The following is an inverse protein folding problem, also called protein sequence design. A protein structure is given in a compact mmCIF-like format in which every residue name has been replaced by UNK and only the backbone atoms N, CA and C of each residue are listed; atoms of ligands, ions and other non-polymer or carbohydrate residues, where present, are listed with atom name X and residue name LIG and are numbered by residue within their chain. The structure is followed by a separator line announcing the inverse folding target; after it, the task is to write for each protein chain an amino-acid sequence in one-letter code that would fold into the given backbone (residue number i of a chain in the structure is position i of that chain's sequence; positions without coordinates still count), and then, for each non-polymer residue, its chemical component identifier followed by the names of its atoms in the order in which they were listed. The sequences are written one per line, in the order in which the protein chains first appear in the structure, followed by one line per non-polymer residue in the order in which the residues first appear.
data_IF_594140020626
#
_entry.id   IF_594140020626
#
_cell.length_a   1.000
_cell.length_b   1.000
_cell.length_c   1.000
_cell.angle_alpha   90.00
_cell.angle_beta   90.00
_cell.angle_gamma   90.00
#
_symmetry.space_group_name_H-M   'P 1'
#
loop_
_entity.id
_entity.type
_entity.pdbx_description
1 polymer ?
#
# COMPACT_ATOMS: atom_id res chain seq x y z
N UNK A 1 5.66 17.42 -10.34
CA UNK A 1 4.78 16.80 -11.12
C UNK A 1 4.42 15.16 -10.58
N UNK A 2 5.79 14.96 -9.29
CA UNK A 2 5.70 13.59 -9.20
C UNK A 2 4.41 13.16 -7.70
N UNK A 3 4.26 14.19 -7.56
CA UNK A 3 2.55 14.28 -6.41
C UNK A 3 1.47 14.07 -7.14
N UNK A 4 1.36 14.09 -7.76
CA UNK A 4 -0.13 14.24 -9.00
C UNK A 4 -0.43 12.47 -9.08
N UNK A 5 0.86 11.79 -9.61
CA UNK A 5 1.14 10.49 -10.42
C UNK A 5 0.64 9.84 -9.03
N UNK A 6 1.21 9.77 -7.93
CA UNK A 6 0.80 8.84 -6.81
C UNK A 6 -0.32 9.02 -6.42
N UNK A 7 -0.93 10.09 -6.58
CA UNK A 7 -2.28 10.34 -5.75
C UNK A 7 -3.42 9.68 -6.87
N UNK A 8 -3.35 9.55 -7.85
CA UNK A 8 -4.07 8.79 -9.14
C UNK A 8 -3.71 7.40 -8.73
N UNK A 9 -2.63 6.78 -8.56
CA UNK A 9 -2.20 5.36 -8.39
C UNK A 9 -3.01 4.97 -7.09
N UNK A 10 -2.87 5.56 -6.16
CA UNK A 10 -3.58 5.43 -4.65
C UNK A 10 -5.03 5.54 -4.50
N UNK A 11 -5.67 6.49 -5.98
CA UNK A 11 -7.23 6.39 -6.32
C UNK A 11 -7.40 5.02 -7.18
N UNK A 12 -7.05 4.94 -7.81
CA UNK A 12 -7.19 3.42 -8.56
C UNK A 12 -6.83 2.13 -7.31
N UNK A 13 -5.96 2.32 -7.33
CA UNK A 13 -5.37 1.04 -6.17
C UNK A 13 -7.08 1.00 -4.70
N UNK A 14 -7.44 2.28 -4.36
CA UNK A 14 -8.61 2.32 -3.73
C UNK A 14 -10.02 1.68 -4.21
N UNK A 15 -10.24 2.32 -5.31
CA UNK A 15 -10.92 1.86 -5.91
C UNK A 15 -11.39 0.84 -6.22
N UNK A 16 -10.16 0.14 -6.81
CA UNK A 16 -10.27 -1.49 -7.31
C UNK A 16 -10.08 -1.94 -5.98
N UNK A 17 -9.54 -1.60 -4.71
CA UNK A 17 -10.01 -2.44 -3.18
C UNK A 17 -11.56 -2.65 -2.89
N UNK A 18 -12.06 -1.11 -3.27
CA UNK A 18 -13.45 -1.18 -2.67
C UNK A 18 -14.12 -2.11 -3.51
N UNK A 19 -14.20 -2.59 -4.99
CA UNK A 19 -14.71 -3.05 -5.76
C UNK A 19 -14.33 -4.51 -5.11
N UNK A 20 -13.48 -4.52 -5.11
CA UNK A 20 -12.92 -6.14 -4.58
C UNK A 20 -13.94 -6.32 -2.80
N UNK A 21 -13.67 -5.54 -2.18
CA UNK A 21 -14.46 -5.58 -0.57
C UNK A 21 -16.06 -6.19 -0.73
N UNK A 22 -16.75 -5.09 -1.73
CA UNK A 22 -17.81 -5.00 -1.75
C UNK A 22 -18.44 -6.93 -2.39
N UNK A 23 -17.25 -7.91 -3.92
CA UNK A 23 -17.63 -8.66 -3.93
C UNK A 23 -16.99 -9.89 -3.51
N UNK A 24 -15.89 -9.55 -2.59
CA UNK A 24 -15.01 -10.71 -2.01
C UNK A 24 -14.70 -9.91 -0.56
N UNK A 25 -15.59 -9.87 0.24
CA UNK A 25 -14.80 -9.50 1.59
C UNK A 25 -14.30 -10.19 2.29
N UNK A 26 -14.46 -11.13 2.67
CA UNK A 26 -13.20 -12.62 3.25
C UNK A 26 -11.87 -11.87 2.34
N UNK A 27 -11.76 -12.12 1.49
CA UNK A 27 -10.92 -12.65 0.56
C UNK A 27 -9.56 -11.17 0.51
N UNK A 28 -10.65 -10.10 0.56
CA UNK A 28 -9.61 -8.84 0.19
C UNK A 28 -9.42 -8.47 1.76
N UNK A 29 -10.26 -8.55 2.63
CA UNK A 29 -9.54 -8.46 4.20
C UNK A 29 -8.52 -9.15 4.22
N UNK A 30 -8.42 -10.66 3.83
CA UNK A 30 -7.21 -11.38 4.16
C UNK A 30 -6.26 -10.81 3.41
N UNK A 31 -6.22 -10.51 2.47
CA UNK A 31 -5.50 -9.85 1.50
C UNK A 31 -4.78 -8.78 2.00
N UNK A 32 -5.53 -7.79 2.40
CA UNK A 32 -5.32 -6.72 2.96
C UNK A 32 -4.50 -6.62 4.38
N UNK A 33 -4.87 -7.55 5.48
CA UNK A 33 -3.82 -7.87 6.03
C UNK A 33 -2.81 -8.52 6.23
N UNK A 34 -2.46 -9.37 5.35
CA UNK A 34 -1.55 -10.33 4.99
C UNK A 34 -0.81 -9.26 4.03
N UNK A 35 -1.33 -8.10 3.26
CA UNK A 35 -0.32 -7.41 2.65
C UNK A 35 0.26 -6.34 3.41
N UNK A 36 -0.92 -5.77 4.67
CA UNK A 36 -0.41 -4.98 5.32
C UNK A 36 0.39 -5.55 6.49
N UNK A 37 0.77 -6.64 6.94
CA UNK A 37 1.38 -6.79 7.49
C UNK A 37 3.26 -7.58 6.72
N UNK A 38 3.06 -7.58 5.56
CA UNK A 38 4.29 -7.20 4.99
C UNK A 38 4.69 -5.99 4.50
N UNK A 39 3.99 -4.89 4.09
CA UNK A 39 4.10 -3.62 3.49
C UNK A 39 4.51 -2.71 4.62
N UNK A 40 4.31 -2.68 6.39
CA UNK A 40 4.22 -1.76 7.07
C UNK A 40 5.88 -2.06 7.40
N UNK A 41 5.96 -3.39 8.28
CA UNK A 41 7.50 -3.60 8.07
C UNK A 41 8.82 -3.15 7.29
N UNK A 42 8.28 -3.40 5.35
CA UNK A 42 8.79 -3.43 4.48
C UNK A 42 9.55 -1.33 4.74
N UNK A 43 7.99 -0.85 4.61
CA UNK A 43 8.30 0.69 4.69
C UNK A 43 8.84 1.32 5.68
N UNK A 44 9.05 0.42 6.36
CA UNK A 44 9.90 1.00 7.82
C UNK A 44 11.37 0.95 7.47
N UNK A 45 11.45 -0.69 7.45
CA UNK A 45 13.30 -0.85 6.47
C UNK A 45 13.35 -0.11 5.49
N UNK A 46 12.72 0.24 4.27
CA UNK A 46 12.77 1.59 3.24
C UNK A 46 12.93 2.39 3.72
N UNK A 47 12.23 3.03 4.95
CA UNK A 47 12.45 4.65 5.76
C UNK A 47 14.32 4.58 6.58
N UNK A 48 14.56 3.36 7.38
CA UNK A 48 15.98 3.15 7.46
C UNK A 48 16.87 3.20 7.14
N UNK A 49 16.83 2.77 5.56
CA UNK A 49 17.48 2.33 4.60
C UNK A 49 18.02 3.81 4.21
N UNK A 50 16.65 4.64 3.49
CA UNK A 50 16.94 5.72 3.10
C UNK A 50 17.74 6.88 4.24
N UNK A 51 17.05 6.78 5.41
CA UNK A 51 17.74 7.55 6.12
C UNK A 51 19.42 7.40 6.31
N UNK A 52 19.92 5.95 6.67
CA UNK A 52 20.98 5.50 6.74
C UNK A 52 21.73 6.31 5.30
N UNK A 53 21.27 5.91 4.20
CA UNK A 53 21.73 6.11 3.02
C UNK A 53 22.47 7.84 2.53
N UNK A 54 21.64 8.36 3.40
CA UNK A 54 21.31 10.28 3.55
C UNK A 54 22.36 10.74 4.81
N UNK A 55 23.08 9.85 5.08
CA UNK A 55 23.77 10.42 5.97
C UNK A 55 25.80 9.91 5.61
#
# INVERSE_FOLDING_TARGET
MQNKTKYIIAAIAAAAFMTAAYYLPAETFLAAFAGGLFLIPAAIFVYMMQSVASA
#
